data_IF_085916856193
#
_entry.id   IF_085916856193
#
_cell.length_a   1.000
_cell.length_b   1.000
_cell.length_c   1.000
_cell.angle_alpha   90.00
_cell.angle_beta   90.00
_cell.angle_gamma   90.00
#
_symmetry.space_group_name_H-M   'P 1'
#
loop_
_entity.id
_entity.type
_entity.pdbx_description
1 polymer ?
#
# COMPACT_ATOMS: atom_id res chain seq x y z
N UNK A 1 -11.70 -25.31 -3.27
CA UNK A 1 -10.41 -24.90 -2.39
C UNK A 1 -11.03 -22.65 -2.91
N UNK A 2 -11.17 -22.78 -2.12
CA UNK A 2 -11.62 -21.28 -1.49
C UNK A 2 -10.98 -19.86 -1.47
N UNK A 3 -10.57 -19.16 -2.81
CA UNK A 3 -9.36 -18.42 -2.18
C UNK A 3 -9.43 -17.29 -1.17
N UNK A 4 -8.24 -17.15 -0.80
CA UNK A 4 -8.06 -16.04 0.53
C UNK A 4 -8.73 -14.97 0.51
N UNK A 5 -9.44 -14.13 -0.48
CA UNK A 5 -10.05 -12.52 -0.97
C UNK A 5 -11.12 -12.82 -1.48
N UNK A 6 -11.71 -13.79 -2.34
CA UNK A 6 -12.83 -13.95 -3.58
C UNK A 6 -13.81 -14.03 -2.82
N UNK A 7 -14.40 -14.55 -1.41
CA UNK A 7 -15.57 -14.79 -1.05
C UNK A 7 -16.82 -13.91 -0.94
N UNK A 8 -16.07 -12.00 -1.37
CA UNK A 8 -16.56 -11.19 -1.98
C UNK A 8 -15.94 -10.19 -2.79
N UNK A 9 -16.30 -10.21 -4.09
CA UNK A 9 -15.90 -9.30 -4.45
C UNK A 9 -16.12 -7.61 -4.43
N UNK A 10 -15.63 -6.99 -3.29
CA UNK A 10 -15.78 -6.06 -2.61
C UNK A 10 -15.53 -5.17 -3.62
N UNK A 11 -14.14 -5.39 -4.19
CA UNK A 11 -13.75 -4.24 -5.52
C UNK A 11 -14.88 -3.83 -6.25
N UNK A 12 -16.06 -4.49 -6.66
CA UNK A 12 -17.03 -4.80 -7.15
C UNK A 12 -18.06 -3.53 -6.98
N UNK A 13 -18.23 -3.46 -5.32
CA UNK A 13 -19.31 -2.83 -4.75
C UNK A 13 -18.71 -1.39 -4.19
N UNK A 14 -19.49 -0.22 -4.78
CA UNK A 14 -19.41 0.82 -4.30
C UNK A 14 -19.76 1.55 -3.42
N UNK A 15 -20.59 0.70 -2.39
CA UNK A 15 -21.01 0.91 -1.64
C UNK A 15 -19.67 0.84 0.02
N UNK A 16 -18.86 -0.28 -0.59
CA UNK A 16 -17.69 -0.77 0.51
C UNK A 16 -16.51 -0.17 0.23
N UNK A 17 -16.23 1.08 0.99
CA UNK A 17 -14.60 1.85 0.71
C UNK A 17 -14.12 0.92 1.66
N UNK A 18 -14.24 0.66 2.80
CA UNK A 18 -13.16 -0.12 3.61
C UNK A 18 -13.96 -1.19 4.17
N UNK A 19 -12.87 -2.05 4.46
CA UNK A 19 -13.29 -3.17 6.01
C UNK A 19 -12.11 -2.92 6.40
N UNK A 20 -12.66 -2.98 8.20
CA UNK A 20 -11.74 -3.15 9.27
C UNK A 20 -10.95 -2.10 9.52
N UNK A 21 -10.99 -1.16 8.45
CA UNK A 21 -9.96 -0.10 8.71
C UNK A 21 -10.29 0.49 10.16
N UNK A 22 -9.18 1.47 10.56
CA UNK A 22 -9.75 2.29 11.59
C UNK A 22 -10.40 3.58 11.08
N UNK A 23 -10.77 3.88 12.55
CA UNK A 23 -11.25 5.70 12.02
C UNK A 23 -10.44 6.20 11.87
N UNK A 24 -10.86 7.56 10.44
CA UNK A 24 -10.05 8.72 10.41
C UNK A 24 -9.55 9.54 11.75
N UNK A 25 -8.22 9.33 11.84
CA UNK A 25 -7.83 10.23 12.99
C UNK A 25 -6.60 11.19 12.35
N UNK A 26 -6.17 12.11 13.15
CA UNK A 26 -5.13 12.86 13.31
C UNK A 26 -3.92 11.95 14.40
N UNK A 27 -3.73 11.02 13.86
CA UNK A 27 -2.96 10.25 14.54
C UNK A 27 -1.77 10.93 15.02
N UNK A 28 -1.67 11.71 16.58
CA UNK A 28 -0.20 11.92 16.90
C UNK A 28 1.22 10.88 16.84
N UNK A 29 2.09 11.41 15.67
CA UNK A 29 3.27 10.57 15.72
C UNK A 29 3.68 10.70 17.45
N UNK A 30 4.06 9.26 17.66
CA UNK A 30 3.79 9.52 19.40
C UNK A 30 5.98 9.50 19.27
N UNK A 31 5.84 10.33 20.71
CA UNK A 31 7.34 10.61 20.98
C UNK A 31 8.53 9.92 22.12
N UNK A 32 9.06 9.64 22.40
CA UNK A 32 9.71 9.74 23.56
C UNK A 32 9.33 10.34 24.51
N UNK A 33 9.84 11.78 24.17
CA UNK A 33 10.00 13.40 25.12
C UNK A 33 8.86 14.78 24.11
N UNK A 34 8.65 15.29 25.59
CA UNK A 34 7.89 16.69 24.85
C UNK A 34 8.82 17.22 24.09
N UNK A 35 9.99 17.55 24.21
CA UNK A 35 10.72 18.08 23.07
C UNK A 35 11.08 17.92 21.83
N UNK A 36 11.46 16.67 21.54
CA UNK A 36 10.98 15.95 20.26
C UNK A 36 10.00 16.22 19.65
N UNK A 37 8.75 16.01 20.37
CA UNK A 37 7.65 16.11 19.72
C UNK A 37 6.65 17.98 19.86
N UNK A 38 7.91 18.65 20.52
CA UNK A 38 8.06 19.94 19.88
C UNK A 38 9.04 20.27 18.97
N UNK A 39 9.80 19.85 18.54
CA UNK A 39 11.07 20.37 17.65
C UNK A 39 10.42 19.52 16.37
N UNK A 40 9.59 18.41 16.21
CA UNK A 40 8.81 18.41 14.97
C UNK A 40 7.54 18.87 14.53
N UNK A 41 7.52 19.39 15.89
CA UNK A 41 5.52 20.09 15.62
C UNK A 41 6.16 21.70 14.79
N UNK A 42 7.52 22.19 15.07
CA UNK A 42 7.76 23.42 14.89
C UNK A 42 8.48 23.41 13.02
N UNK A 43 9.39 22.72 12.80
CA UNK A 43 9.87 22.19 11.80
C UNK A 43 9.19 21.55 10.74
N UNK A 44 8.03 21.29 11.08
CA UNK A 44 6.77 20.73 9.72
C UNK A 44 7.36 19.67 9.43
N UNK A 45 6.30 18.52 8.60
CA UNK A 45 6.32 17.25 8.13
C UNK A 45 7.14 17.40 6.91
N UNK A 46 7.52 18.41 6.47
CA UNK A 46 8.65 18.33 5.14
C UNK A 46 9.90 17.43 5.61
N UNK A 47 10.65 17.99 7.03
CA UNK A 47 11.66 18.40 7.18
C UNK A 47 11.87 16.84 8.67
N UNK A 48 10.75 16.22 8.74
CA UNK A 48 10.54 14.96 9.57
C UNK A 48 11.26 13.86 9.36
N UNK A 49 12.12 14.04 10.60
CA UNK A 49 13.22 12.64 10.33
C UNK A 49 12.52 11.44 11.47
N UNK A 50 12.00 10.34 10.87
CA UNK A 50 11.45 9.66 12.18
C UNK A 50 12.70 8.30 12.35
N UNK A 51 13.91 8.29 11.51
CA UNK A 51 14.78 7.23 11.31
C UNK A 51 15.50 6.67 13.00
N UNK A 52 15.40 7.89 13.84
CA UNK A 52 15.24 7.66 15.55
C UNK A 52 14.51 7.28 16.51
N UNK A 53 13.08 7.77 15.99
CA UNK A 53 11.91 7.71 16.43
C UNK A 53 11.79 5.81 17.26
N UNK A 54 11.76 5.32 18.41
CA UNK A 54 11.79 3.97 18.90
C UNK A 54 9.80 3.90 18.36
N UNK A 55 8.95 4.60 18.78
CA UNK A 55 7.55 4.08 18.02
C UNK A 55 7.65 4.02 16.83
N UNK A 56 8.21 4.08 15.69
CA UNK A 56 8.49 4.16 14.27
C UNK A 56 9.23 3.10 13.81
N UNK A 57 8.64 2.68 12.67
CA UNK A 57 9.44 1.65 11.75
C UNK A 57 9.21 1.94 9.93
N UNK A 58 10.02 2.13 9.67
CA UNK A 58 9.72 1.96 8.33
C UNK A 58 10.07 0.96 7.78
N UNK A 59 8.97 0.93 6.96
CA UNK A 59 8.54 -0.37 6.07
C UNK A 59 9.05 -0.77 4.88
N UNK A 60 9.40 0.59 4.12
CA UNK A 60 10.06 0.77 3.04
C UNK A 60 11.27 -0.13 2.55
N UNK A 61 11.43 -0.06 1.13
CA UNK A 61 12.58 -1.16 0.76
C UNK A 61 11.98 -2.15 -0.17
N UNK A 62 12.75 -3.23 0.25
CA UNK A 62 12.15 -4.66 -0.55
C UNK A 62 11.12 -5.20 -0.54
N UNK A 63 10.26 -5.68 -1.30
CA UNK A 63 9.21 -6.45 -1.58
C UNK A 63 9.23 -7.55 -2.39
N UNK A 64 8.69 -8.36 -1.66
CA UNK A 64 8.26 -9.83 -3.17
C UNK A 64 6.72 -9.26 -3.69
N UNK A 65 6.83 -9.55 -4.64
CA UNK A 65 5.66 -8.98 -5.62
C UNK A 65 5.55 -9.82 -7.15
N UNK A 66 4.24 -10.31 -7.09
CA UNK A 66 4.13 -10.79 -8.81
C UNK A 66 2.50 -10.35 -9.02
N UNK A 67 2.78 -10.12 -10.28
CA UNK A 67 1.43 -9.58 -10.88
C UNK A 67 0.47 -10.36 -11.68
N UNK A 68 -1.06 -10.24 -11.66
CA UNK A 68 -1.60 -11.44 -12.01
C UNK A 68 -2.70 -10.80 -12.76
N UNK A 69 -2.96 -11.05 -14.23
CA UNK A 69 -3.89 -10.67 -14.86
C UNK A 69 -5.58 -10.67 -14.17
N UNK A 70 -5.99 -11.24 -13.53
CA UNK A 70 -7.28 -10.70 -12.51
C UNK A 70 -7.07 -11.24 -11.34
N UNK A 71 -8.16 -10.88 -10.13
CA UNK A 71 -7.53 -11.66 -8.72
C UNK A 71 -8.10 -12.80 -8.84
N UNK A 72 -8.78 -13.30 -9.71
CA UNK A 72 -9.34 -15.11 -9.66
C UNK A 72 -8.05 -15.84 -9.71
N UNK A 73 -7.11 -15.39 -10.02
CA UNK A 73 -6.01 -16.49 -10.32
C UNK A 73 -5.07 -16.59 -9.16
N UNK A 74 -5.24 -15.74 -8.43
CA UNK A 74 -5.05 -16.22 -6.87
C UNK A 74 -5.66 -16.70 -6.12
N UNK A 75 -4.66 -17.64 -5.91
CA UNK A 75 -5.47 -19.11 -4.88
C UNK A 75 -4.32 -19.05 -3.50
N UNK A 76 -4.93 -19.68 -2.67
CA UNK A 76 -4.13 -20.34 -1.29
C UNK A 76 -2.54 -20.55 -1.20
N UNK A 77 -2.40 -21.55 -2.44
CA UNK A 77 -1.39 -22.00 -2.73
C UNK A 77 -0.14 -20.91 -3.11
N UNK A 78 -0.56 -19.51 -3.13
CA UNK A 78 0.30 -18.37 -3.86
C UNK A 78 1.77 -18.29 -3.19
N UNK A 79 1.50 -19.10 -1.96
CA UNK A 79 2.90 -18.62 -0.83
C UNK A 79 3.50 -19.51 -1.27
N UNK A 80 3.28 -20.87 -1.82
CA UNK A 80 4.29 -21.88 -1.98
C UNK A 80 4.30 -21.79 -3.70
N UNK A 81 4.31 -21.00 -4.62
CA UNK A 81 4.76 -20.65 -6.00
C UNK A 81 5.38 -19.64 -6.42
N UNK A 82 6.44 -20.34 -7.22
CA UNK A 82 7.72 -19.76 -7.11
C UNK A 82 8.40 -18.20 -7.92
N UNK A 83 7.00 -17.18 -8.47
CA UNK A 83 7.57 -16.76 -9.66
C UNK A 83 7.21 -14.93 -8.47
N UNK A 84 8.20 -15.59 -7.24
CA UNK A 84 8.03 -13.81 -6.72
C UNK A 84 9.18 -12.87 -7.41
N UNK A 85 8.80 -11.32 -7.85
CA UNK A 85 10.06 -10.38 -8.07
C UNK A 85 10.36 -9.57 -7.31
N UNK A 86 11.05 -8.69 -7.16
CA UNK A 86 11.84 -8.25 -6.08
C UNK A 86 11.02 -6.57 -6.80
N UNK A 87 10.18 -5.71 -5.85
CA UNK A 87 9.81 -4.56 -6.14
C UNK A 87 10.40 -3.49 -5.01
N UNK A 88 10.56 -1.96 -5.91
CA UNK A 88 10.68 -0.94 -4.61
C UNK A 88 9.21 -0.07 -3.93
N UNK A 89 9.11 -0.67 -2.59
CA UNK A 89 8.26 0.50 -2.13
C UNK A 89 9.09 1.04 -1.31
N UNK A 90 8.30 2.49 -1.27
CA UNK A 90 6.98 2.98 -2.41
C UNK A 90 7.17 3.17 -3.99
N UNK A 91 6.42 2.82 -5.11
CA UNK A 91 7.03 3.06 -5.98
C UNK A 91 5.79 2.51 -6.95
N UNK A 92 5.57 3.18 -8.00
CA UNK A 92 3.83 2.27 -9.15
C UNK A 92 4.81 1.00 -9.85
N UNK A 93 4.34 -0.25 -9.56
CA UNK A 93 4.45 -1.17 -10.34
C UNK A 93 4.92 -0.79 -11.90
N UNK A 94 4.21 -0.34 -12.76
CA UNK A 94 4.03 0.10 -14.11
C UNK A 94 5.26 0.85 -14.82
N UNK A 95 5.67 1.71 -13.25
CA UNK A 95 7.25 1.72 -13.85
C UNK A 95 8.54 1.51 -13.34
N UNK A 96 7.64 -0.48 -13.07
CA UNK A 96 8.99 -0.66 -12.20
C UNK A 96 9.17 -2.31 -13.16
N UNK A 97 8.61 -2.27 -14.34
CA UNK A 97 8.61 -3.07 -15.81
C UNK A 97 7.17 -4.36 -15.56
N UNK A 98 6.54 -4.01 -14.56
CA UNK A 98 5.48 -5.19 -14.21
C UNK A 98 4.41 -5.01 -15.23
N UNK A 99 3.80 -3.51 -15.37
CA UNK A 99 3.07 -2.87 -16.57
C UNK A 99 2.70 -2.01 -17.27
N UNK A 100 2.23 -1.84 -18.28
CA UNK A 100 2.55 -0.46 -19.13
C UNK A 100 1.41 1.01 -18.31
N UNK A 101 2.13 2.07 -18.25
CA UNK A 101 1.25 3.30 -17.53
C UNK A 101 0.31 3.51 -18.70
N UNK A 102 -0.98 4.14 -18.22
CA UNK A 102 -2.18 4.42 -19.25
C UNK A 102 -2.20 5.70 -19.08
N UNK A 103 -2.19 6.59 -19.92
CA UNK A 103 -2.19 8.07 -19.88
C UNK A 103 -3.71 8.22 -21.07
N UNK A 104 -4.30 8.46 -20.36
CA UNK A 104 -6.30 8.98 -21.17
C UNK A 104 -6.11 10.11 -20.30
N UNK A 105 -7.31 11.19 -21.39
CA UNK A 105 -8.28 11.93 -20.70
C UNK A 105 -9.33 12.06 -19.98
N UNK A 106 -10.34 11.88 -21.09
CA UNK A 106 -12.08 12.09 -20.95
C UNK A 106 -12.09 9.95 -21.16
N UNK A 107 -11.40 9.29 -21.67
CA UNK A 107 -11.91 7.95 -21.73
C UNK A 107 -11.08 7.25 -20.96
N UNK A 108 -11.81 6.37 -19.79
CA UNK A 108 -11.56 5.18 -19.91
C UNK A 108 -10.97 4.67 -19.51
N UNK A 109 -9.88 4.24 -19.21
CA UNK A 109 -8.61 2.88 -19.78
C UNK A 109 -9.38 1.59 -19.67
N UNK A 110 -10.59 1.75 -19.54
CA UNK A 110 -11.10 0.04 -19.53
C UNK A 110 -12.89 0.41 -19.70
N UNK A 111 -13.09 -1.16 -20.50
CA UNK A 111 -14.63 -1.29 -20.84
C UNK A 111 -15.63 -1.24 -19.39
N UNK A 112 -16.83 -0.60 -19.73
CA UNK A 112 -17.91 -0.36 -18.30
C UNK A 112 -18.70 -2.31 -18.67
#
# INVERSE_FOLDING_TARGET
MKSLFLHRRVWEQSRISSVNRLPISALPLQFPTFEQAKSDAKNGPEQRDLSENPYYMSLDGDWRFCLFNNPLEVDDSIFAKQNWQRILVPGSWSVQGFDKPHYTNTIMPFEN
#
